data_IF_097039405430
#
_entry.id   IF_097039405430
#
_cell.length_a   1.000
_cell.length_b   1.000
_cell.length_c   1.000
_cell.angle_alpha   90.00
_cell.angle_beta   90.00
_cell.angle_gamma   90.00
#
_symmetry.space_group_name_H-M   'P 1'
#
loop_
_entity.id
_entity.type
_entity.pdbx_description
1 polymer ?
#
# COMPACT_ATOMS: atom_id res chain seq x y z
N UNK A 1 -6.36 -12.28 -5.94
CA UNK A 1 -5.24 -11.79 -5.68
C UNK A 1 -5.79 -10.40 -5.26
N UNK A 2 -5.64 -9.47 -3.84
CA UNK A 2 -6.13 -9.02 -2.81
C UNK A 2 -4.89 -7.36 -3.33
N UNK A 3 -3.52 -7.18 -3.43
CA UNK A 3 -2.61 -6.27 -3.49
C UNK A 3 -1.53 -7.75 -4.30
N UNK A 4 -0.44 -6.54 -4.66
CA UNK A 4 0.98 -7.19 -4.51
C UNK A 4 1.77 -5.92 -4.51
N UNK A 5 3.06 -6.63 -4.24
CA UNK A 5 4.06 -5.82 -4.07
C UNK A 5 5.57 -5.76 -4.22
N UNK A 6 6.24 -5.43 -5.07
CA UNK A 6 8.02 -5.45 -5.32
C UNK A 6 8.27 -5.32 -4.24
N UNK A 7 9.82 -6.18 -3.60
CA UNK A 7 10.15 -5.83 -2.99
C UNK A 7 12.02 -4.86 -3.50
N UNK A 8 12.22 -3.96 -2.62
CA UNK A 8 13.32 -3.59 -3.31
C UNK A 8 14.90 -4.08 -3.27
N UNK A 9 14.97 -4.94 -1.76
CA UNK A 9 15.58 -6.18 -1.98
C UNK A 9 15.69 -6.84 -2.76
N UNK A 10 16.86 -7.76 -2.79
CA UNK A 10 17.33 -8.64 -4.48
C UNK A 10 17.69 -10.21 -3.44
N UNK A 11 17.50 -10.99 -4.34
CA UNK A 11 17.70 -12.76 -3.96
C UNK A 11 19.39 -12.37 -4.47
N UNK A 12 19.63 -13.85 -3.88
CA UNK A 12 21.45 -13.96 -4.20
C UNK A 12 21.50 -13.42 -6.15
N UNK A 13 20.31 -14.32 -6.74
CA UNK A 13 20.62 -14.63 -8.65
C UNK A 13 20.26 -12.78 -8.71
N UNK A 14 20.15 -11.95 -8.36
CA UNK A 14 19.60 -10.63 -7.97
C UNK A 14 18.23 -10.33 -8.44
N UNK A 15 17.29 -11.10 -8.48
CA UNK A 15 15.86 -11.19 -8.56
C UNK A 15 15.16 -10.25 -7.46
N UNK A 16 14.27 -9.13 -7.79
CA UNK A 16 13.29 -8.82 -6.79
C UNK A 16 12.39 -9.58 -6.45
N UNK A 17 11.93 -9.92 -5.89
CA UNK A 17 10.94 -10.86 -5.26
C UNK A 17 9.34 -9.64 -5.51
N UNK A 18 8.37 -10.59 -5.73
CA UNK A 18 7.24 -10.28 -5.34
C UNK A 18 6.21 -11.09 -4.45
N UNK A 19 5.69 -9.88 -3.73
CA UNK A 19 4.69 -10.65 -2.58
C UNK A 19 3.23 -10.59 -3.43
N UNK A 20 2.52 -11.11 -2.97
CA UNK A 20 1.17 -11.12 -3.22
C UNK A 20 0.26 -11.58 -2.17
N UNK A 21 -0.68 -10.30 -1.91
CA UNK A 21 -1.48 -10.71 -0.75
C UNK A 21 -2.93 -11.95 -1.55
N UNK A 22 -3.66 -12.60 -1.01
CA UNK A 22 -4.01 -13.72 -1.98
C UNK A 22 -5.77 -13.19 -1.29
N UNK A 23 -6.65 -13.24 -1.78
CA UNK A 23 -7.96 -13.57 -1.15
C UNK A 23 -8.54 -13.49 0.80
N UNK A 24 -7.69 -14.38 1.29
CA UNK A 24 -7.67 -14.62 2.34
C UNK A 24 -6.73 -14.07 3.46
N UNK A 25 -6.45 -12.69 2.94
CA UNK A 25 -5.11 -12.22 3.01
C UNK A 25 -3.86 -13.31 3.92
N UNK A 26 -3.63 -13.95 2.88
CA UNK A 26 -2.35 -14.98 2.99
C UNK A 26 -1.65 -14.03 1.73
N UNK A 27 -0.19 -14.01 2.43
CA UNK A 27 1.19 -13.53 1.95
C UNK A 27 1.63 -14.60 1.07
N UNK A 28 2.06 -14.52 0.23
CA UNK A 28 2.98 -15.40 -0.77
C UNK A 28 3.80 -14.22 -1.20
N UNK A 29 4.94 -15.32 -1.90
CA UNK A 29 6.39 -15.01 -2.06
C UNK A 29 6.72 -15.61 -3.51
N UNK A 30 7.02 -14.45 -4.74
CA UNK A 30 8.41 -15.28 -5.93
C UNK A 30 8.82 -14.58 -6.35
N UNK A 31 10.32 -15.16 -6.47
CA UNK A 31 10.35 -16.72 -6.49
C UNK A 31 10.23 -17.61 -5.14
N UNK A 32 9.82 -18.82 -4.90
CA UNK A 32 9.48 -19.50 -3.45
C UNK A 32 10.84 -19.11 -2.52
N UNK A 33 12.24 -19.65 -3.46
CA UNK A 33 13.41 -19.18 -2.79
C UNK A 33 13.63 -18.16 -1.53
N UNK A 34 12.99 -17.10 -2.19
CA UNK A 34 12.77 -15.64 -1.13
C UNK A 34 12.07 -15.50 -0.24
N UNK A 35 12.05 -16.60 0.17
CA UNK A 35 10.91 -16.71 1.55
C UNK A 35 11.35 -15.67 2.72
N UNK A 36 13.48 -16.33 2.89
CA UNK A 36 13.59 -15.60 3.78
C UNK A 36 13.92 -14.18 3.75
N UNK A 37 14.53 -13.84 2.25
CA UNK A 37 14.37 -12.42 1.98
C UNK A 37 13.05 -11.55 2.13
N UNK A 38 12.07 -11.88 1.75
CA UNK A 38 11.32 -11.45 2.44
C UNK A 38 9.93 -11.16 4.05
N UNK A 39 10.81 -12.18 4.37
CA UNK A 39 10.45 -11.93 6.01
C UNK A 39 11.30 -10.85 6.26
N UNK A 40 12.72 -10.92 6.29
CA UNK A 40 13.65 -9.83 6.56
C UNK A 40 12.74 -8.15 6.27
N UNK A 41 12.97 -8.02 4.68
CA UNK A 41 12.20 -6.67 3.95
C UNK A 41 10.85 -6.57 4.89
N UNK A 42 10.25 -7.85 5.49
CA UNK A 42 8.39 -7.85 5.91
C UNK A 42 8.74 -6.56 7.41
N UNK A 43 9.80 -6.87 7.92
CA UNK A 43 9.62 -5.90 9.23
C UNK A 43 9.84 -4.65 9.23
N UNK A 44 10.32 -3.60 7.76
CA UNK A 44 9.67 -2.39 7.74
C UNK A 44 8.29 -2.62 6.59
N UNK A 45 7.91 -3.74 6.16
CA UNK A 45 6.98 -3.45 5.12
C UNK A 45 5.44 -3.29 5.15
N UNK A 46 4.84 -2.78 4.93
CA UNK A 46 3.29 -3.01 4.97
C UNK A 46 2.65 -2.68 3.77
N UNK A 47 1.12 -3.30 3.76
CA UNK A 47 0.40 -3.59 2.18
C UNK A 47 -0.79 -2.69 3.05
N UNK A 48 -1.88 -2.84 1.85
CA UNK A 48 -3.39 -2.36 2.05
C UNK A 48 -4.29 -2.42 1.06
N UNK A 49 -5.36 -3.31 1.54
CA UNK A 49 -6.96 -3.60 0.55
C UNK A 49 -7.53 -1.84 0.95
N UNK A 50 -8.24 -2.25 -0.45
CA UNK A 50 -9.20 -1.03 -0.43
C UNK A 50 -10.73 -1.99 -1.07
N UNK A 51 -11.72 -2.52 -0.61
CA UNK A 51 -12.82 -3.04 -1.26
C UNK A 51 -13.50 -1.88 -1.24
N UNK A 52 -14.21 -1.73 -2.79
CA UNK A 52 -14.97 -1.06 -3.15
C UNK A 52 -16.72 -1.24 -2.60
N UNK A 53 -17.30 -2.33 -2.58
CA UNK A 53 -18.35 -3.00 -2.10
C UNK A 53 -18.78 -2.74 -0.56
N UNK A 54 -17.42 -3.50 0.21
CA UNK A 54 -18.02 -2.96 1.76
C UNK A 54 -17.47 -1.60 2.51
N UNK A 55 -16.70 -1.33 1.63
CA UNK A 55 -16.23 0.20 1.81
C UNK A 55 -15.39 0.32 2.55
N UNK A 56 -14.66 -0.92 3.42
CA UNK A 56 -13.70 -1.44 4.09
C UNK A 56 -11.60 -1.07 2.97
N UNK A 57 -11.47 0.23 4.08
CA UNK A 57 -9.79 -0.08 3.58
C UNK A 57 -9.15 -0.31 5.04
N UNK A 58 -7.98 -1.69 4.54
CA UNK A 58 -7.30 -2.08 5.65
C UNK A 58 -5.41 -2.01 5.56
N UNK A 59 -4.97 -1.73 6.59
CA UNK A 59 -3.57 -1.82 6.30
C UNK A 59 -2.97 -3.32 7.54
N UNK A 60 -1.60 -3.54 6.94
CA UNK A 60 -1.31 -5.19 6.48
C UNK A 60 0.06 -5.14 7.69
N UNK A 61 0.77 -4.84 8.36
CA UNK A 61 2.17 -5.60 8.53
C UNK A 61 2.67 -6.70 8.37
N UNK A 62 3.54 -7.07 7.70
CA UNK A 62 4.37 -7.93 7.33
C UNK A 62 4.98 -8.15 8.60
N UNK A 63 5.42 -7.55 9.62
CA UNK A 63 6.75 -7.67 10.92
C UNK A 63 6.61 -8.61 11.43
N UNK A 64 5.62 -9.52 11.85
CA UNK A 64 5.39 -10.70 12.49
C UNK A 64 6.10 -12.25 10.90
N UNK A 65 6.08 -11.69 10.48
CA UNK A 65 6.44 -12.72 9.44
C UNK A 65 7.67 -13.14 9.71
N UNK A 66 8.14 -14.48 8.94
CA UNK A 66 9.10 -15.54 9.39
C UNK A 66 9.70 -16.31 8.19
N UNK A 67 10.67 -17.02 8.25
CA UNK A 67 11.82 -17.75 6.99
C UNK A 67 11.04 -18.72 6.46
N UNK A 68 9.93 -18.93 7.64
CA UNK A 68 8.69 -20.44 6.71
C UNK A 68 7.50 -19.85 6.95
N UNK A 69 6.71 -19.44 7.29
CA UNK A 69 5.58 -18.45 7.02
C UNK A 69 5.82 -16.44 6.98
N UNK A 70 5.22 -16.23 5.93
CA UNK A 70 4.97 -14.73 6.08
C UNK A 70 3.53 -14.54 6.39
N UNK A 71 3.07 -13.41 7.41
CA UNK A 71 2.16 -13.04 7.81
C UNK A 71 1.46 -11.60 7.29
N UNK A 72 0.43 -12.12 7.03
CA UNK A 72 -0.25 -10.44 7.05
C UNK A 72 -0.96 -9.68 8.60
N UNK A 73 -0.52 -9.37 9.36
CA UNK A 73 -1.05 -8.75 10.46
C UNK A 73 -2.30 -7.88 10.36
N UNK A 74 -3.02 -7.81 10.07
CA UNK A 74 -3.75 -6.32 10.07
C UNK A 74 -3.59 -5.30 11.42
N UNK A 75 -3.15 -4.14 11.03
CA UNK A 75 -2.97 -3.04 12.10
C UNK A 75 -3.76 -1.86 12.15
N UNK A 76 -4.79 -1.43 11.15
CA UNK A 76 -5.75 -0.42 11.19
C UNK A 76 -6.23 -0.83 9.92
N UNK A 77 -7.81 -0.16 10.10
CA UNK A 77 -9.02 -0.61 9.42
C UNK A 77 -9.82 0.82 9.46
N UNK A 78 -10.40 1.33 8.09
CA UNK A 78 -11.04 2.38 7.90
C UNK A 78 -12.03 2.14 7.63
N UNK A 79 -13.43 2.20 7.76
CA UNK A 79 -14.81 2.09 7.31
C UNK A 79 -15.47 3.12 6.77
N UNK A 80 -15.34 3.61 4.92
CA UNK A 80 -16.12 4.28 4.10
C UNK A 80 -17.68 4.27 4.30
N UNK A 81 -18.46 5.09 4.81
CA UNK A 81 -19.86 4.02 4.89
C UNK A 81 -20.35 3.77 3.72
N UNK A 82 -20.25 2.60 3.20
CA UNK A 82 -20.77 2.07 1.57
C UNK A 82 -22.42 2.72 1.74
N UNK A 83 -23.33 2.74 2.40
CA UNK A 83 -24.14 3.14 2.10
C UNK A 83 -24.69 4.47 1.74
N UNK A 84 -23.55 5.21 2.00
CA UNK A 84 -24.07 6.96 1.65
C UNK A 84 -22.85 7.09 0.68
N UNK A 85 -21.83 6.35 0.50
CA UNK A 85 -20.55 6.58 -0.19
C UNK A 85 -20.12 5.20 -0.92
N UNK A 86 -19.26 5.50 -2.22
CA UNK A 86 -18.91 4.15 -2.80
C UNK A 86 -17.87 4.81 -3.24
N UNK A 87 -16.68 3.79 -3.10
CA UNK A 87 -15.05 3.62 -3.62
C UNK A 87 -15.41 3.55 -5.26
N UNK A 88 -14.43 4.75 -5.34
CA UNK A 88 -14.60 5.08 -7.31
C UNK A 88 -12.85 4.88 -7.54
N UNK A 89 -12.20 5.18 -7.05
CA UNK A 89 -10.62 5.07 -7.16
C UNK A 89 -9.93 5.09 -5.64
N UNK A 90 -8.67 4.17 -5.83
CA UNK A 90 -7.57 4.51 -5.06
C UNK A 90 -6.64 4.41 -5.81
N UNK A 91 -5.62 5.57 -5.60
CA UNK A 91 -4.89 6.18 -6.21
C UNK A 91 -3.12 6.03 -5.64
N UNK A 92 -2.45 5.30 -5.53
CA UNK A 92 -0.58 5.33 -4.68
C UNK A 92 0.16 6.05 -5.47
N UNK A 93 1.30 6.52 -5.48
CA UNK A 93 2.34 7.21 -6.39
C UNK A 93 2.99 6.31 -7.05
N UNK A 94 3.51 6.60 -7.75
CA UNK A 94 4.36 5.26 -8.61
C UNK A 94 5.62 5.47 -7.66
N UNK A 95 6.00 4.16 -7.72
CA UNK A 95 7.12 3.72 -6.63
C UNK A 95 8.48 4.30 -6.92
N UNK A 96 8.72 4.12 -8.28
CA UNK A 96 9.77 5.07 -9.46
C UNK A 96 10.14 6.21 -9.12
N UNK A 97 8.96 6.98 -9.27
CA UNK A 97 9.10 8.43 -9.20
C UNK A 97 10.08 9.01 -8.55
N UNK A 98 10.90 9.78 -9.05
CA UNK A 98 11.84 10.54 -8.65
C UNK A 98 11.31 12.17 -8.63
N UNK A 99 12.03 12.40 -7.17
CA UNK A 99 11.82 14.14 -6.96
C UNK A 99 13.00 14.89 -7.30
N UNK A 100 12.72 15.97 -7.87
CA UNK A 100 14.20 16.90 -8.53
C UNK A 100 14.17 17.89 -7.75
N UNK A 101 13.21 18.80 -7.22
CA UNK A 101 13.33 19.80 -5.96
C UNK A 101 12.45 19.48 -4.78
N UNK A 102 13.08 19.39 -3.78
CA UNK A 102 12.32 19.53 -2.50
C UNK A 102 11.74 20.66 -1.96
N UNK A 103 11.48 21.64 -2.43
CA UNK A 103 10.82 23.33 -2.26
C UNK A 103 10.63 23.61 -3.84
N UNK A 104 9.73 24.81 -3.73
CA UNK A 104 9.92 26.27 -4.26
C UNK A 104 10.55 27.39 -3.85
N UNK A 105 10.95 28.23 -4.34
CA UNK A 105 11.41 29.15 -4.21
C UNK A 105 10.37 30.17 -4.70
N UNK A 106 10.38 31.35 -3.69
CA UNK A 106 8.87 32.44 -3.66
C UNK A 106 10.04 33.64 -4.03
N UNK A 107 8.89 34.52 -4.47
CA UNK A 107 9.55 35.78 -4.71
C UNK A 107 10.07 36.74 -3.73
N UNK A 108 10.16 36.91 -2.40
CA UNK A 108 10.77 36.72 -1.52
C UNK A 108 12.00 35.85 -1.06
N UNK A 109 12.78 35.28 -1.90
CA UNK A 109 13.64 34.42 -1.63
C UNK A 109 13.14 33.10 -0.28
N UNK A 110 11.99 33.27 0.06
CA UNK A 110 11.85 32.42 1.12
C UNK A 110 11.23 30.76 0.32
N UNK A 111 11.42 29.71 0.89
CA UNK A 111 11.31 28.46 0.36
C UNK A 111 9.67 27.58 0.65
N UNK A 112 9.24 27.35 -0.02
CA UNK A 112 8.34 26.61 0.56
C UNK A 112 8.25 25.13 0.08
N UNK A 113 8.53 24.66 1.14
CA UNK A 113 8.38 23.12 1.23
C UNK A 113 7.62 22.11 0.73
N UNK A 114 7.93 21.19 -0.32
CA UNK A 114 6.88 20.24 -0.55
C UNK A 114 6.46 19.35 0.45
N UNK A 115 5.28 18.53 0.60
CA UNK A 115 4.80 17.68 1.63
C UNK A 115 4.58 16.14 0.51
N UNK A 116 5.92 15.71 0.64
CA UNK A 116 6.70 14.26 0.10
C UNK A 116 6.39 13.14 0.94
N UNK A 117 5.03 12.17 0.78
CA UNK A 117 4.92 11.15 1.75
C UNK A 117 5.13 9.93 0.33
N UNK A 118 6.26 9.20 0.65
CA UNK A 118 6.14 8.19 -0.46
C UNK A 118 5.02 7.02 -0.32
N UNK A 119 4.09 7.03 1.00
CA UNK A 119 3.25 5.77 1.45
C UNK A 119 1.60 6.49 1.51
N UNK A 120 1.62 8.08 1.18
CA UNK A 120 0.14 7.92 0.34
C UNK A 120 -0.44 7.65 -0.52
N UNK A 121 -1.52 7.51 -0.01
CA UNK A 121 -2.78 7.09 -1.07
C UNK A 121 -4.19 7.96 -1.39
N UNK A 122 -4.36 8.02 -1.79
CA UNK A 122 -5.41 8.43 -2.59
C UNK A 122 -6.96 7.82 -2.71
N UNK A 123 -8.07 8.26 -2.06
CA UNK A 123 -9.13 7.65 -1.83
C UNK A 123 -10.13 8.62 -2.04
N UNK A 124 -10.58 7.83 -3.80
CA UNK A 124 -12.21 8.80 -4.04
C UNK A 124 -13.19 8.59 -3.80
N UNK A 125 -14.31 9.02 -3.32
CA UNK A 125 -15.34 8.67 -2.95
C UNK A 125 -16.48 9.24 -3.31
N UNK A 126 -17.69 8.49 -4.19
CA UNK A 126 -18.82 9.37 -4.25
C UNK A 126 -20.16 9.06 -3.86
N UNK A 127 -20.55 9.80 -3.58
CA UNK A 127 -21.87 10.34 -2.59
C UNK A 127 -23.23 9.12 -3.37
N UNK A 128 -23.57 8.57 -3.02
CA UNK A 128 -24.78 7.54 -3.27
C UNK A 128 -25.75 8.42 -3.05
N UNK A 129 -26.40 9.00 -4.07
CA UNK A 129 -27.64 9.57 -3.81
C UNK A 129 -28.69 8.73 -3.41
N UNK A 130 -29.03 8.88 -2.14
CA UNK A 130 -30.90 7.86 -2.06
C UNK A 130 -32.02 8.63 -2.92
N UNK A 131 -32.26 8.18 -4.08
CA UNK A 131 -33.93 9.04 -3.42
C UNK A 131 -34.69 8.88 -2.29
N UNK A 132 -34.84 10.15 -1.61
CA UNK A 132 -35.64 10.35 -0.67
C UNK A 132 -37.09 10.16 -1.05
N UNK A 133 -37.30 9.23 -1.05
CA UNK A 133 -39.26 8.56 -0.93
C UNK A 133 -39.70 8.47 0.04
#
# INVERSE_FOLDING_TARGET
IKQSLLLHDTTDDFLRPILLLDARNKVHVFPKNATSVAAEAGKGTYLFTADADSGIVAGFSLGYSTPQELIAHKVWELVLAPKNQKITHVVSKNPIERVHSQGRVLGDRSVLYKYINPNLVAVVTQGVGGNLK
#
